data_IF_895382125957
#
_entry.id   IF_895382125957
#
_cell.length_a   1.000
_cell.length_b   1.000
_cell.length_c   1.000
_cell.angle_alpha   90.00
_cell.angle_beta   90.00
_cell.angle_gamma   90.00
#
_symmetry.space_group_name_H-M   'P 1'
#
loop_
_entity.id
_entity.type
_entity.pdbx_description
1 polymer ?
#
# COMPACT_ATOMS: atom_id res chain seq x y z
N UNK A 1 -50.64 58.33 -74.52
CA UNK A 1 -49.84 59.00 -73.32
C UNK A 1 -49.98 57.92 -72.28
N UNK A 2 -49.03 57.40 -71.78
CA UNK A 2 -48.80 57.27 -70.16
C UNK A 2 -50.03 56.43 -69.54
N UNK A 3 -50.11 54.56 -69.60
CA UNK A 3 -49.94 54.30 -68.87
C UNK A 3 -49.03 54.45 -67.61
N UNK A 4 -49.47 53.93 -66.19
CA UNK A 4 -48.30 54.42 -65.04
C UNK A 4 -48.71 53.09 -64.61
N UNK A 5 -47.58 52.16 -64.30
CA UNK A 5 -47.89 51.00 -64.11
C UNK A 5 -47.71 51.00 -62.92
N UNK A 6 -48.11 50.75 -61.79
CA UNK A 6 -48.01 50.56 -60.37
C UNK A 6 -47.64 49.15 -59.97
N UNK A 7 -46.34 49.19 -60.05
CA UNK A 7 -45.96 47.27 -59.35
C UNK A 7 -45.50 47.83 -57.63
N UNK A 8 -46.83 47.45 -57.09
CA UNK A 8 -46.53 46.71 -55.61
C UNK A 8 -45.82 45.40 -55.64
N UNK A 9 -44.67 45.79 -55.15
CA UNK A 9 -43.63 44.85 -54.95
C UNK A 9 -44.27 43.81 -53.49
N UNK A 10 -44.64 43.11 -53.72
CA UNK A 10 -44.99 42.32 -52.32
C UNK A 10 -43.77 42.13 -51.48
N UNK A 11 -43.16 42.68 -50.71
CA UNK A 11 -42.41 42.47 -49.21
C UNK A 11 -43.00 41.34 -48.96
N UNK A 12 -43.26 40.08 -49.26
CA UNK A 12 -43.77 39.03 -48.59
C UNK A 12 -42.47 38.41 -48.24
N UNK A 13 -42.42 38.15 -46.80
CA UNK A 13 -42.37 37.76 -45.73
C UNK A 13 -40.48 36.93 -46.06
N UNK A 14 -39.49 37.37 -45.43
CA UNK A 14 -38.97 36.64 -44.87
C UNK A 14 -39.55 36.55 -43.15
N UNK A 15 -40.18 35.56 -43.41
CA UNK A 15 -40.53 35.22 -42.22
C UNK A 15 -39.39 34.10 -41.63
N UNK A 16 -38.40 35.14 -41.00
CA UNK A 16 -37.43 34.34 -39.96
C UNK A 16 -37.67 33.07 -39.40
N UNK A 17 -37.52 31.80 -39.83
CA UNK A 17 -37.60 30.83 -39.10
C UNK A 17 -37.36 30.35 -37.86
N UNK A 18 -37.97 31.04 -37.16
CA UNK A 18 -37.36 30.56 -35.66
C UNK A 18 -37.17 29.25 -35.04
N UNK A 19 -36.48 28.60 -35.06
CA UNK A 19 -35.90 27.52 -34.94
C UNK A 19 -36.97 27.81 -33.65
N UNK A 20 -38.09 26.68 -33.89
CA UNK A 20 -38.66 26.33 -32.66
C UNK A 20 -38.07 25.10 -32.18
N UNK A 21 -36.73 25.30 -31.11
CA UNK A 21 -36.43 24.21 -30.30
C UNK A 21 -37.53 23.68 -29.67
N UNK A 22 -37.90 22.51 -29.83
CA UNK A 22 -38.81 21.67 -29.13
C UNK A 22 -38.20 21.45 -27.48
N UNK A 23 -38.91 22.11 -26.72
CA UNK A 23 -38.12 22.70 -25.64
C UNK A 23 -38.76 21.19 -24.84
N UNK A 24 -39.22 19.97 -25.33
CA UNK A 24 -39.44 18.93 -24.91
C UNK A 24 -37.87 17.89 -24.72
N UNK A 25 -37.27 18.48 -26.30
CA UNK A 25 -35.90 17.37 -26.39
C UNK A 25 -34.84 18.13 -25.48
N UNK A 26 -35.07 19.37 -25.41
CA UNK A 26 -33.74 20.04 -24.58
C UNK A 26 -34.06 19.97 -22.53
N UNK A 27 -35.07 19.14 -22.25
CA UNK A 27 -35.81 18.97 -21.10
C UNK A 27 -34.86 17.58 -21.21
N UNK A 28 -35.26 16.75 -21.98
CA UNK A 28 -35.15 15.45 -22.50
C UNK A 28 -32.86 14.97 -22.19
N UNK A 29 -32.64 16.21 -22.61
CA UNK A 29 -30.91 16.60 -22.95
C UNK A 29 -30.48 16.82 -21.28
N UNK A 30 -30.64 17.91 -20.93
CA UNK A 30 -30.61 17.84 -19.56
C UNK A 30 -30.61 17.20 -18.34
N UNK A 31 -31.70 16.36 -18.80
CA UNK A 31 -31.90 14.95 -17.49
C UNK A 31 -31.12 14.19 -17.85
N UNK A 32 -30.92 13.79 -19.09
CA UNK A 32 -29.77 12.86 -19.55
C UNK A 32 -28.47 13.27 -18.90
N UNK A 33 -28.01 14.58 -18.95
CA UNK A 33 -26.87 15.32 -18.42
C UNK A 33 -26.51 14.80 -17.24
N UNK A 34 -27.44 15.19 -16.43
CA UNK A 34 -27.87 14.73 -14.67
C UNK A 34 -27.66 13.44 -14.22
N UNK A 35 -28.04 12.73 -15.13
CA UNK A 35 -28.26 11.10 -14.98
C UNK A 35 -26.49 10.59 -15.21
N UNK A 36 -26.12 11.02 -15.96
CA UNK A 36 -24.60 10.49 -16.24
C UNK A 36 -23.47 11.67 -15.20
N UNK A 37 -24.15 12.74 -14.59
CA UNK A 37 -23.15 13.01 -13.53
C UNK A 37 -22.69 12.48 -12.32
N UNK A 38 -24.22 12.35 -11.69
CA UNK A 38 -24.75 11.38 -10.89
C UNK A 38 -24.23 10.20 -10.93
N UNK A 39 -24.25 9.32 -11.84
CA UNK A 39 -23.06 8.19 -11.99
C UNK A 39 -22.19 8.16 -12.35
N UNK A 40 -21.29 9.07 -12.56
CA UNK A 40 -19.84 9.52 -12.58
C UNK A 40 -19.59 9.95 -11.05
N UNK A 41 -20.63 10.91 -10.26
CA UNK A 41 -20.06 11.27 -8.55
C UNK A 41 -20.05 9.63 -7.91
N UNK A 42 -20.62 8.74 -8.43
CA UNK A 42 -21.09 7.53 -8.24
C UNK A 42 -19.89 6.78 -8.23
N UNK A 43 -19.13 6.69 -9.25
CA UNK A 43 -17.79 5.54 -9.41
C UNK A 43 -16.56 6.82 -8.89
N UNK A 44 -16.62 7.83 -8.91
CA UNK A 44 -15.62 8.63 -8.15
C UNK A 44 -16.11 8.40 -6.79
N UNK A 45 -16.65 8.46 -6.04
CA UNK A 45 -17.44 8.01 -4.44
C UNK A 45 -17.22 6.96 -4.04
N UNK A 46 -17.24 5.84 -5.11
CA UNK A 46 -17.01 4.34 -4.86
C UNK A 46 -15.40 4.08 -4.95
N UNK A 47 -14.48 4.39 -5.73
CA UNK A 47 -12.99 4.27 -5.96
C UNK A 47 -12.92 4.89 -4.69
N UNK A 48 -12.71 6.53 -4.27
CA UNK A 48 -12.20 7.33 -2.98
C UNK A 48 -12.99 6.28 -2.16
N UNK A 49 -13.42 6.13 -1.72
CA UNK A 49 -14.37 4.87 -0.62
C UNK A 49 -12.67 4.07 -0.54
N UNK A 50 -12.89 2.86 -1.66
CA UNK A 50 -11.81 1.89 -1.47
C UNK A 50 -10.74 2.33 -1.70
N UNK A 51 -10.17 2.92 -2.06
CA UNK A 51 -8.98 4.15 -1.39
C UNK A 51 -8.35 4.00 -0.79
N UNK A 52 -9.14 5.08 0.19
CA UNK A 52 -9.25 5.61 1.53
C UNK A 52 -9.51 4.20 2.85
N UNK A 53 -10.07 3.06 2.86
CA UNK A 53 -10.62 2.35 3.52
C UNK A 53 -9.50 1.03 3.55
N UNK A 54 -8.59 0.48 2.00
CA UNK A 54 -7.79 -0.39 2.58
C UNK A 54 -6.39 -0.16 2.82
N UNK A 55 -5.78 -0.71 3.97
CA UNK A 55 -4.77 -0.23 4.51
C UNK A 55 -3.73 -0.88 3.70
N UNK A 56 -3.13 -0.84 2.46
CA UNK A 56 -2.49 -1.22 1.69
C UNK A 56 -0.89 -1.73 2.99
N UNK A 57 -0.60 -0.93 3.63
CA UNK A 57 0.98 -0.75 4.35
C UNK A 57 0.63 -2.06 5.31
N UNK A 58 -0.22 -2.14 6.64
CA UNK A 58 -0.63 -3.01 7.09
C UNK A 58 -0.14 -4.67 6.63
N UNK A 59 -1.53 -4.47 5.32
CA UNK A 59 -0.97 -5.87 4.23
C UNK A 59 0.26 -5.92 4.19
N UNK A 60 0.95 -5.17 3.39
CA UNK A 60 2.54 -5.15 2.96
C UNK A 60 3.21 -5.57 4.39
N UNK A 61 3.50 -5.05 5.42
CA UNK A 61 3.73 -5.48 6.62
C UNK A 61 3.63 -6.88 7.25
N UNK A 62 2.56 -7.57 6.70
CA UNK A 62 2.18 -8.38 7.10
C UNK A 62 2.70 -9.53 5.96
N UNK A 63 2.93 -9.54 5.04
CA UNK A 63 3.33 -10.09 3.81
C UNK A 63 4.65 -9.83 4.11
N UNK A 64 5.36 -8.70 3.71
CA UNK A 64 6.57 -8.89 4.68
C UNK A 64 7.20 -9.87 5.64
N UNK A 65 6.74 -9.68 7.10
CA UNK A 65 7.02 -10.85 7.89
C UNK A 65 6.42 -11.97 7.49
N UNK A 66 5.48 -12.52 7.11
CA UNK A 66 5.34 -13.79 6.39
C UNK A 66 6.44 -14.35 5.84
N UNK A 67 6.96 -13.44 5.05
CA UNK A 67 7.91 -13.82 3.84
C UNK A 67 9.57 -14.08 4.95
N UNK A 68 9.32 -12.99 5.50
CA UNK A 68 11.30 -13.30 6.70
C UNK A 68 11.08 -14.73 6.91
N UNK A 69 9.63 -14.82 7.59
CA UNK A 69 9.43 -16.16 8.37
C UNK A 69 9.58 -17.52 7.68
N UNK A 70 9.06 -17.39 6.19
CA UNK A 70 8.66 -18.74 5.56
C UNK A 70 10.12 -18.57 4.37
N UNK A 71 10.76 -17.95 3.99
CA UNK A 71 11.86 -18.04 3.01
C UNK A 71 13.17 -18.83 3.66
N UNK A 72 13.93 -19.08 2.10
CA UNK A 72 14.94 -19.92 3.39
C UNK A 72 16.13 -19.13 2.99
N UNK A 73 16.23 -17.87 2.74
CA UNK A 73 16.95 -16.92 3.57
C UNK A 73 16.80 -15.88 4.42
N UNK A 74 15.72 -16.33 4.97
CA UNK A 74 14.98 -15.81 5.83
C UNK A 74 15.19 -15.98 7.51
N UNK A 75 14.83 -15.66 8.27
CA UNK A 75 14.86 -15.85 9.78
C UNK A 75 14.55 -17.51 10.05
N UNK A 76 13.75 -18.18 9.20
CA UNK A 76 13.67 -19.23 9.98
C UNK A 76 15.00 -20.12 9.43
N UNK A 77 14.85 -21.10 10.47
CA UNK A 77 15.68 -22.25 10.46
C UNK A 77 15.72 -23.34 8.72
N UNK A 78 17.00 -23.24 8.24
CA UNK A 78 16.88 -24.35 6.82
C UNK A 78 17.42 -25.21 7.44
N UNK A 79 17.24 -26.45 6.82
CA UNK A 79 17.58 -27.53 6.62
C UNK A 79 18.48 -28.03 5.48
N UNK A 80 19.57 -27.74 5.41
CA UNK A 80 20.23 -28.44 3.67
C UNK A 80 19.71 -29.84 4.02
N UNK A 81 20.06 -30.86 4.50
CA UNK A 81 20.15 -32.06 4.55
C UNK A 81 18.70 -32.49 3.95
N UNK A 82 17.50 -31.84 4.29
CA UNK A 82 16.42 -32.02 3.44
C UNK A 82 15.77 -31.00 2.93
N UNK A 83 16.64 -30.01 2.22
CA UNK A 83 16.05 -29.22 1.54
C UNK A 83 15.01 -28.26 2.04
N UNK A 84 14.52 -28.28 3.44
CA UNK A 84 13.32 -28.07 3.72
C UNK A 84 13.53 -26.42 5.28
N UNK A 85 12.43 -25.42 4.88
CA UNK A 85 12.62 -24.81 6.01
C UNK A 85 11.62 -25.28 7.10
N UNK A 86 11.94 -24.77 8.27
CA UNK A 86 11.33 -24.50 9.09
C UNK A 86 10.55 -23.83 10.12
N UNK A 87 9.89 -23.01 9.68
CA UNK A 87 8.95 -22.03 9.72
C UNK A 87 8.81 -21.91 11.62
N UNK A 88 8.64 -20.77 11.89
CA UNK A 88 8.88 -20.26 13.22
C UNK A 88 10.19 -21.18 14.01
N UNK A 89 11.32 -21.50 13.57
CA UNK A 89 12.41 -21.94 14.21
C UNK A 89 12.97 -21.46 13.70
N UNK A 90 13.50 -20.76 14.89
CA UNK A 90 14.71 -19.33 14.74
C UNK A 90 15.82 -19.68 15.09
N UNK A 91 17.21 -19.51 14.49
CA UNK A 91 18.30 -20.17 15.09
C UNK A 91 19.09 -19.09 16.06
N UNK A 92 19.87 -18.92 17.09
CA UNK A 92 19.66 -18.07 18.61
C UNK A 92 21.32 -17.84 17.64
N UNK A 93 22.24 -18.40 17.06
CA UNK A 93 23.26 -18.06 16.74
C UNK A 93 23.08 -16.63 15.86
N UNK A 94 21.80 -16.40 14.72
CA UNK A 94 21.90 -15.54 14.02
C UNK A 94 22.26 -14.47 14.58
N UNK A 95 20.94 -14.22 15.91
CA UNK A 95 20.84 -12.93 16.27
C UNK A 95 22.45 -12.20 17.32
N UNK A 96 23.26 -13.26 17.32
CA UNK A 96 25.12 -13.22 17.70
C UNK A 96 25.70 -12.26 16.69
N UNK A 97 25.39 -12.44 15.51
CA UNK A 97 25.96 -11.88 14.67
C UNK A 97 24.95 -10.66 13.84
N UNK A 98 24.64 -9.72 14.21
CA UNK A 98 23.01 -9.35 13.53
C UNK A 98 23.95 -8.56 12.08
N UNK A 99 25.28 -8.26 11.97
CA UNK A 99 25.61 -7.48 10.83
C UNK A 99 25.10 -8.71 9.56
N UNK A 100 25.92 -9.98 9.95
CA UNK A 100 25.68 -10.77 9.11
C UNK A 100 24.48 -11.70 8.86
N UNK A 101 23.56 -11.63 9.44
CA UNK A 101 22.26 -11.76 9.58
C UNK A 101 21.52 -10.75 8.37
N UNK A 102 21.88 -9.32 8.49
CA UNK A 102 21.22 -8.35 8.27
C UNK A 102 21.30 -7.94 6.65
N UNK A 103 23.09 -8.61 6.58
CA UNK A 103 24.14 -8.32 4.96
C UNK A 103 22.94 -9.73 4.04
N UNK A 104 22.43 -10.87 4.99
CA UNK A 104 22.01 -12.13 4.30
C UNK A 104 20.43 -11.77 4.28
N UNK A 105 19.90 -11.04 4.77
CA UNK A 105 18.30 -10.42 4.84
C UNK A 105 18.31 -9.73 3.01
N UNK A 106 19.13 -8.60 3.56
CA UNK A 106 19.32 -7.70 2.28
C UNK A 106 19.53 -7.97 1.10
N UNK A 107 20.58 -9.12 1.35
CA UNK A 107 20.90 -9.65 0.15
C UNK A 107 20.16 -11.04 -0.91
N UNK A 108 19.04 -11.40 -0.32
CA UNK A 108 18.19 -12.27 -0.20
C UNK A 108 16.55 -12.25 -0.70
N UNK A 109 16.21 -10.88 0.04
CA UNK A 109 14.68 -10.55 0.34
C UNK A 109 14.92 -9.14 -0.80
N UNK A 110 14.73 -8.93 -2.21
CA UNK A 110 14.02 -8.11 -2.57
C UNK A 110 12.61 -7.64 -2.76
N UNK A 111 11.97 -7.02 -1.99
CA UNK A 111 10.71 -6.44 -2.26
C UNK A 111 10.24 -5.15 -3.38
N UNK A 112 10.85 -5.88 -4.14
CA UNK A 112 10.70 -5.04 -5.78
C UNK A 112 11.21 -3.28 -5.57
N UNK A 113 11.45 -2.99 -6.81
CA UNK A 113 12.07 -1.30 -6.90
C UNK A 113 11.16 -0.38 -6.41
N UNK A 114 10.00 -0.11 -5.41
CA UNK A 114 9.52 0.68 -5.11
C UNK A 114 8.86 0.39 -3.66
N UNK A 115 9.01 -0.63 -3.02
CA UNK A 115 8.43 -0.70 -1.66
C UNK A 115 9.93 -0.64 -0.81
N UNK A 116 10.21 1.02 -0.52
CA UNK A 116 11.56 0.81 0.64
C UNK A 116 10.75 0.15 1.83
N UNK A 117 11.36 -0.60 2.51
CA UNK A 117 10.60 -1.36 4.17
C UNK A 117 11.73 -1.79 5.05
N UNK A 118 11.56 -1.28 5.81
CA UNK A 118 12.92 -1.64 7.10
C UNK A 118 12.54 -2.10 8.51
N UNK A 119 13.05 -2.77 9.00
CA UNK A 119 12.41 -3.09 10.35
C UNK A 119 13.63 -3.47 11.24
N UNK A 120 13.33 -3.89 12.83
CA UNK A 120 14.11 -4.14 13.68
C UNK A 120 13.55 -5.43 14.22
N UNK A 121 14.16 -6.65 14.43
CA UNK A 121 14.20 -7.59 14.55
C UNK A 121 14.15 -7.90 16.17
N UNK A 122 13.53 -7.80 17.47
CA UNK A 122 14.06 -8.23 18.62
C UNK A 122 13.64 -9.93 18.92
N UNK A 123 14.40 -10.67 19.80
CA UNK A 123 14.39 -11.78 19.80
C UNK A 123 14.68 -12.26 21.32
N UNK A 124 13.61 -12.48 22.15
CA UNK A 124 13.40 -12.43 23.67
C UNK A 124 13.25 -14.44 23.84
N UNK A 125 13.54 -14.59 25.16
CA UNK A 125 13.67 -16.20 25.64
C UNK A 125 12.02 -16.03 26.23
N UNK A 126 11.77 -17.14 26.99
CA UNK A 126 10.14 -17.52 27.38
C UNK A 126 10.16 -16.72 28.88
N UNK A 127 11.72 -16.24 29.04
CA UNK A 127 11.45 -15.32 30.71
C UNK A 127 11.58 -14.02 30.25
N UNK A 128 11.39 -13.63 28.92
CA UNK A 128 11.56 -12.44 28.36
C UNK A 128 12.73 -11.66 28.24
N UNK A 129 13.96 -12.36 28.87
CA UNK A 129 15.43 -11.78 28.61
C UNK A 129 15.39 -11.95 26.84
N UNK A 130 16.19 -10.53 26.49
CA UNK A 130 16.72 -9.96 24.93
C UNK A 130 17.72 -11.22 24.97
N UNK A 131 17.88 -11.77 23.70
CA UNK A 131 18.97 -12.66 23.26
C UNK A 131 19.67 -11.94 22.34
N UNK A 132 18.96 -11.22 21.52
CA UNK A 132 19.81 -10.27 20.63
C UNK A 132 18.52 -9.02 19.74
N UNK A 133 19.10 -8.43 18.84
CA UNK A 133 18.80 -7.87 17.85
C UNK A 133 19.13 -7.55 16.50
N UNK A 134 18.34 -7.80 15.62
CA UNK A 134 19.08 -7.78 14.24
C UNK A 134 17.84 -6.36 13.15
N UNK A 135 18.34 -5.82 12.21
CA UNK A 135 18.09 -5.21 11.33
C UNK A 135 17.67 -5.62 10.01
N UNK A 136 16.57 -5.34 9.47
CA UNK A 136 16.35 -5.29 7.45
C UNK A 136 16.60 -3.91 7.46
N UNK A 137 17.70 -3.58 6.56
CA UNK A 137 17.92 -1.98 6.08
C UNK A 137 17.92 -0.71 7.03
N UNK A 138 19.00 -1.41 7.96
CA UNK A 138 19.01 -0.49 9.25
C UNK A 138 18.81 1.12 9.20
N UNK A 139 19.94 1.79 8.00
CA UNK A 139 20.00 2.73 7.94
C UNK A 139 18.75 3.63 7.30
N UNK A 140 17.80 2.86 6.73
CA UNK A 140 16.37 3.19 6.58
C UNK A 140 15.32 3.23 7.59
N UNK A 141 15.35 2.16 8.77
CA UNK A 141 14.68 1.99 9.89
C UNK A 141 15.08 3.43 10.52
N UNK A 142 16.28 3.60 11.10
CA UNK A 142 16.80 4.44 11.92
C UNK A 142 16.30 6.15 11.48
N UNK A 143 16.10 6.01 10.23
CA UNK A 143 15.65 7.78 9.53
C UNK A 143 14.16 7.36 9.76
N UNK A 144 13.67 6.81 9.35
CA UNK A 144 12.14 6.52 9.24
C UNK A 144 11.33 6.28 10.91
N UNK A 145 12.13 5.91 11.70
CA UNK A 145 11.17 5.46 12.68
C UNK A 145 11.51 6.53 13.71
N UNK A 146 12.37 7.40 13.55
CA UNK A 146 12.01 9.09 14.48
C UNK A 146 10.93 9.36 13.56
N UNK A 147 10.71 9.46 12.37
CA UNK A 147 9.09 10.07 11.08
C UNK A 147 7.92 9.65 11.85
N UNK A 148 8.16 8.00 12.34
CA UNK A 148 7.04 7.31 12.81
C UNK A 148 6.23 7.67 14.26
N UNK A 149 7.27 8.16 15.00
CA UNK A 149 7.37 8.20 16.40
C UNK A 149 7.09 9.50 16.62
N UNK A 150 6.80 10.88 15.73
CA UNK A 150 6.91 11.96 15.78
C UNK A 150 5.11 12.45 15.10
N UNK A 151 4.37 11.48 15.13
CA UNK A 151 2.74 11.53 14.98
C UNK A 151 2.41 12.79 13.70
N UNK A 152 3.32 12.99 12.78
CA UNK A 152 2.92 13.85 11.93
C UNK A 152 2.47 13.15 10.75
N UNK A 153 0.81 13.54 10.29
CA UNK A 153 0.35 12.70 9.02
C UNK A 153 0.49 13.43 8.05
N UNK A 154 1.05 12.90 6.56
CA UNK A 154 1.40 13.74 5.59
C UNK A 154 2.05 12.84 4.61
N UNK A 155 2.58 13.20 3.19
CA UNK A 155 3.47 12.66 2.28
C UNK A 155 4.61 12.88 2.86
N UNK A 156 5.55 11.79 3.33
CA UNK A 156 6.75 12.22 3.53
C UNK A 156 7.13 11.75 5.34
N UNK A 157 5.83 11.54 5.79
CA UNK A 157 5.92 10.64 7.14
C UNK A 157 6.32 9.00 6.92
N UNK A 158 6.47 8.29 8.15
CA UNK A 158 6.26 6.77 8.11
C UNK A 158 5.34 6.27 8.78
N UNK A 159 4.84 5.39 9.19
CA UNK A 159 3.78 4.27 9.57
C UNK A 159 5.09 3.44 10.46
N UNK A 160 4.90 3.00 11.34
CA UNK A 160 5.39 1.66 12.46
C UNK A 160 4.73 0.88 12.56
N UNK A 161 4.46 -0.39 11.98
CA UNK A 161 3.91 -1.58 12.80
C UNK A 161 4.40 -3.14 13.24
N UNK A 162 4.17 -2.76 14.54
CA UNK A 162 4.73 -3.96 15.72
C UNK A 162 3.95 -4.96 16.25
N UNK A 163 4.79 -6.38 15.85
CA UNK A 163 4.15 -7.50 15.78
C UNK A 163 4.80 -8.43 16.92
N UNK A 164 4.65 -8.94 17.70
CA UNK A 164 4.85 -10.19 18.53
C UNK A 164 4.34 -11.42 18.05
N UNK A 165 5.19 -12.42 17.21
CA UNK A 165 5.17 -13.64 17.16
C UNK A 165 5.86 -14.73 18.21
N UNK A 166 5.26 -15.88 18.75
CA UNK A 166 5.57 -16.96 19.74
C UNK A 166 6.76 -17.89 18.27
N UNK A 167 7.82 -17.67 18.97
CA UNK A 167 8.64 -18.84 17.61
C UNK A 167 9.64 -19.88 18.64
N UNK A 168 9.81 -20.96 18.19
CA UNK A 168 11.01 -22.10 18.56
C UNK A 168 12.32 -21.49 18.26
N UNK A 169 13.01 -21.52 19.24
CA UNK A 169 14.75 -20.64 19.29
C UNK A 169 15.19 -22.37 19.38
N UNK A 170 16.31 -22.21 18.61
CA UNK A 170 17.11 -23.08 17.78
C UNK A 170 18.55 -22.63 18.88
N UNK A 171 18.89 -23.44 19.60
CA UNK A 171 20.48 -22.90 20.51
C UNK A 171 21.48 -24.09 19.05
N UNK A 172 22.68 -23.54 19.55
CA UNK A 172 24.11 -24.32 18.63
C UNK A 172 23.93 -26.09 19.53
N UNK A 173 23.69 -25.92 20.53
CA UNK A 173 23.59 -27.30 21.08
C UNK A 173 22.09 -28.70 20.17
N UNK A 174 21.34 -27.92 19.20
CA UNK A 174 20.39 -28.18 19.31
C UNK A 174 19.36 -28.51 19.90
N UNK A 175 19.58 -27.78 20.85
CA UNK A 175 18.13 -27.54 21.71
C UNK A 175 17.26 -26.84 21.50
N UNK A 176 15.87 -26.95 21.72
CA UNK A 176 14.85 -26.13 21.12
C UNK A 176 13.97 -25.15 22.55
N UNK A 177 14.36 -24.27 22.45
CA UNK A 177 12.90 -23.80 23.43
C UNK A 177 12.35 -22.62 23.05
N UNK A 178 10.79 -22.69 23.46
CA UNK A 178 9.84 -21.26 22.80
C UNK A 178 10.83 -20.13 23.49
N UNK A 179 10.27 -18.79 22.59
CA UNK A 179 10.64 -17.49 22.55
C UNK A 179 9.23 -16.56 22.10
N UNK A 180 9.66 -15.17 22.03
CA UNK A 180 9.01 -14.65 21.44
C UNK A 180 9.65 -13.41 20.56
N UNK A 181 9.72 -13.41 18.88
CA UNK A 181 10.28 -12.49 18.16
C UNK A 181 9.24 -11.34 18.03
N UNK A 182 9.45 -9.94 18.30
CA UNK A 182 9.36 -8.42 18.31
C UNK A 182 9.24 -8.09 16.60
N UNK A 183 8.54 -7.85 15.97
CA UNK A 183 8.76 -7.28 14.82
C UNK A 183 8.59 -5.22 14.90
N UNK A 184 9.56 -4.63 14.76
CA UNK A 184 8.80 -3.37 14.36
C UNK A 184 9.32 -3.15 12.95
N UNK A 185 8.53 -3.13 12.24
CA UNK A 185 8.45 -2.49 10.98
C UNK A 185 8.26 -1.19 10.23
N UNK A 186 8.85 -0.37 9.96
CA UNK A 186 8.65 0.78 9.36
C UNK A 186 8.85 0.84 8.18
N UNK A 187 7.61 2.01 7.28
CA UNK A 187 7.45 1.87 5.54
C UNK A 187 6.77 3.13 5.86
N UNK A 188 7.29 4.28 4.52
CA UNK A 188 6.83 5.50 4.26
C UNK A 188 5.80 5.39 4.07
N UNK A 189 4.91 6.43 4.44
CA UNK A 189 3.73 7.11 3.66
C UNK A 189 3.82 7.07 2.07
N UNK A 190 2.94 6.54 1.19
CA UNK A 190 3.02 6.94 -0.24
C UNK A 190 1.68 7.43 -0.35
#
# INVERSE_FOLDING_TARGET
MNNILNKSFPISLLQKKKAQIDTTWLFVFFRFIVVCLVALAMVILVKTYIVAKIDIQQTQADLFMYNLLNEKNGLSHYDDSINRVFVGTIPVADFKNPIALEERLNGHMDFGEHTLIAAQLILFDQSGKKLGTAYYNKEWYDRWIIVARTFWKGSGSASEFSENKTVLLLYPDKTTAPGILQFSVVMPNS
#
